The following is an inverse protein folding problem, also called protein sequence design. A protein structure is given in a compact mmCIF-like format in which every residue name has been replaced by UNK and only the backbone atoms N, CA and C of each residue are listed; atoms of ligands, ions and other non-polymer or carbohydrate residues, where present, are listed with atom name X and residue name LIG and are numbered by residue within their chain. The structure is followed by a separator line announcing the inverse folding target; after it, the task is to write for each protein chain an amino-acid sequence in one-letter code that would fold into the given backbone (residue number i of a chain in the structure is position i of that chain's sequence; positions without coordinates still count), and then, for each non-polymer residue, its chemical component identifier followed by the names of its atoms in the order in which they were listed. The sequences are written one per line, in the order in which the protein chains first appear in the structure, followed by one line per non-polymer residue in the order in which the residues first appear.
data_IF_174719440507
#
_entry.id   IF_174719440507
#
_cell.length_a   1.000
_cell.length_b   1.000
_cell.length_c   1.000
_cell.angle_alpha   90.00
_cell.angle_beta   90.00
_cell.angle_gamma   90.00
#
_symmetry.space_group_name_H-M   'P 1'
#
loop_
_entity.id
_entity.type
_entity.pdbx_description
1 polymer ?
#
# COMPACT_ATOMS: atom_id res chain seq x y z
N UNK A 1 3.13 17.10 14.92
CA UNK A 1 3.05 15.77 13.94
C UNK A 1 2.32 15.45 14.04
N UNK A 2 1.36 14.71 13.23
CA UNK A 2 -0.23 13.79 14.15
C UNK A 2 0.18 12.27 13.41
N UNK A 3 0.93 12.20 12.30
CA UNK A 3 1.10 11.29 11.30
C UNK A 3 2.65 10.61 10.83
N UNK A 4 2.79 9.79 10.55
CA UNK A 4 4.37 9.02 10.26
C UNK A 4 4.24 7.84 9.10
N UNK A 5 5.21 8.00 8.29
CA UNK A 5 4.94 6.62 7.21
C UNK A 5 6.14 5.44 7.93
N UNK A 6 5.33 4.73 6.92
CA UNK A 6 5.20 3.25 6.75
C UNK A 6 5.44 2.60 5.94
N UNK A 7 5.20 1.10 6.30
CA UNK A 7 4.63 -0.03 4.75
C UNK A 7 3.09 -0.45 6.14
N UNK A 8 2.64 -1.36 4.94
CA UNK A 8 1.60 -2.26 5.68
C UNK A 8 2.12 -3.87 5.82
N UNK A 9 1.51 -4.32 6.80
CA UNK A 9 2.17 -5.56 7.13
C UNK A 9 2.32 -6.44 5.42
N UNK A 10 3.35 -7.48 5.46
CA UNK A 10 4.09 -8.09 4.94
C UNK A 10 4.86 -9.18 5.02
N UNK A 11 5.06 -10.44 4.23
CA UNK A 11 6.26 -10.96 5.02
C UNK A 11 6.77 -11.56 5.25
N UNK A 12 7.24 -9.88 5.24
CA UNK A 12 8.57 -9.64 5.59
C UNK A 12 8.67 -8.50 7.46
N UNK A 13 6.89 -8.09 7.60
CA UNK A 13 7.05 -7.57 8.96
C UNK A 13 5.82 -7.92 8.91
N UNK A 14 5.21 -8.46 9.75
CA UNK A 14 3.99 -9.20 9.93
C UNK A 14 3.04 -7.55 10.34
N UNK A 15 3.71 -6.94 11.31
CA UNK A 15 3.09 -5.75 11.89
C UNK A 15 2.79 -4.76 11.03
N UNK A 16 3.55 -4.86 9.81
CA UNK A 16 3.86 -3.63 8.90
C UNK A 16 4.72 -2.71 9.73
N UNK A 17 5.37 -1.91 9.11
CA UNK A 17 6.34 -0.99 9.31
C UNK A 17 6.27 0.65 9.88
N UNK A 18 6.55 0.59 10.87
CA UNK A 18 6.90 2.24 11.10
C UNK A 18 8.34 3.01 11.15
N UNK A 19 8.97 3.44 9.85
CA UNK A 19 9.49 3.99 9.63
C UNK A 19 10.08 5.77 10.11
N UNK A 20 9.03 6.02 11.25
CA UNK A 20 9.17 7.38 11.68
C UNK A 20 9.25 8.67 11.12
N UNK A 21 9.09 8.78 10.07
CA UNK A 21 9.02 10.21 8.73
C UNK A 21 7.85 11.05 8.81
N UNK A 22 7.87 12.18 9.03
CA UNK A 22 6.86 12.79 8.47
C UNK A 22 6.18 12.15 7.23
N UNK A 23 4.76 12.77 6.83
CA UNK A 23 4.04 12.68 5.94
C UNK A 23 4.54 13.59 4.78
N UNK A 24 4.17 14.20 3.85
CA UNK A 24 4.13 15.45 2.99
C UNK A 24 2.49 15.98 2.80
N UNK A 25 2.51 17.36 3.56
CA UNK A 25 1.31 18.30 2.92
C UNK A 25 1.08 18.41 1.58
N UNK A 26 1.19 17.23 0.59
CA UNK A 26 0.91 17.59 -0.71
C UNK A 26 0.01 19.12 -1.12
N UNK A 27 -1.06 19.24 0.08
CA UNK A 27 -1.93 20.26 -0.75
C UNK A 27 -1.29 21.23 -0.20
N UNK A 28 -0.65 21.97 0.67
CA UNK A 28 -0.49 22.85 1.09
C UNK A 28 1.26 22.97 0.23
N UNK A 29 2.02 22.37 0.06
CA UNK A 29 3.25 22.29 -0.97
C UNK A 29 2.15 22.60 -2.57
N UNK A 30 1.47 22.66 -2.84
CA UNK A 30 1.10 22.90 -4.21
C UNK A 30 0.26 23.89 -4.39
N UNK A 31 0.27 24.82 -3.32
CA UNK A 31 -0.29 26.54 -3.33
C UNK A 31 0.90 27.18 -3.68
N UNK A 32 1.86 26.36 -3.25
CA UNK A 32 3.74 27.14 -2.89
C UNK A 32 4.03 26.58 -4.87
N UNK A 33 3.28 26.29 -4.89
CA UNK A 33 4.06 25.33 -6.14
C UNK A 33 5.43 24.44 -6.03
N UNK A 34 5.11 23.87 -5.11
CA UNK A 34 6.52 22.54 -4.27
C UNK A 34 8.23 23.29 -4.34
N UNK A 35 7.86 24.43 -4.12
CA UNK A 35 9.06 25.29 -4.03
C UNK A 35 9.82 24.63 -2.78
N UNK A 36 9.60 23.96 -1.64
CA UNK A 36 10.17 22.91 -0.99
C UNK A 36 11.32 21.79 -1.94
N UNK A 37 10.41 21.44 -2.52
CA UNK A 37 11.14 20.28 -3.66
C UNK A 37 11.48 20.78 -4.82
N UNK A 38 11.72 22.08 -5.11
CA UNK A 38 12.52 23.16 -6.49
C UNK A 38 13.83 23.46 -5.48
N UNK A 39 13.69 23.73 -4.31
CA UNK A 39 15.12 24.33 -3.55
C UNK A 39 15.68 23.22 -3.03
N UNK A 40 15.38 22.38 -3.00
CA UNK A 40 15.89 21.07 -2.20
C UNK A 40 17.02 20.25 -3.40
N UNK A 41 16.21 20.13 -4.70
CA UNK A 41 16.39 19.59 -5.74
C UNK A 41 17.55 20.66 -6.32
N UNK A 42 17.11 21.65 -6.50
CA UNK A 42 18.01 22.67 -6.86
C UNK A 42 19.44 22.81 -6.23
N UNK A 43 19.25 22.96 -4.91
CA UNK A 43 20.82 23.02 -4.15
C UNK A 43 21.78 21.46 -3.97
N UNK A 44 21.04 20.49 -4.09
CA UNK A 44 21.49 19.12 -4.44
C UNK A 44 22.26 18.82 -5.73
N UNK A 45 21.80 20.06 -6.89
CA UNK A 45 22.56 19.86 -8.01
C UNK A 45 23.58 20.88 -8.26
N UNK A 46 23.65 21.45 -7.30
CA UNK A 46 25.34 22.04 -6.94
C UNK A 46 26.23 21.32 -6.50
N UNK A 47 26.07 19.95 -6.13
CA UNK A 47 26.91 19.20 -5.84
C UNK A 47 26.97 17.92 -6.36
N UNK A 48 25.91 17.11 -7.04
CA UNK A 48 25.71 16.04 -7.45
C UNK A 48 24.70 15.49 -8.88
N UNK A 49 25.22 15.86 -9.30
CA UNK A 49 24.95 14.93 -11.06
C UNK A 49 23.37 14.25 -11.30
N UNK A 50 23.29 13.67 -10.09
CA UNK A 50 22.56 12.81 -10.07
C UNK A 50 21.87 12.48 -8.78
N UNK A 51 20.55 11.63 -8.34
CA UNK A 51 19.91 11.53 -7.05
C UNK A 51 19.10 10.05 -7.56
N UNK A 52 19.14 9.42 -6.39
CA UNK A 52 18.01 8.38 -6.35
C UNK A 52 17.00 8.80 -5.22
N UNK A 53 16.05 8.68 -5.85
CA UNK A 53 14.67 8.86 -4.96
C UNK A 53 14.43 7.62 -4.52
N UNK A 54 14.28 7.37 -3.57
CA UNK A 54 13.83 5.87 -2.39
C UNK A 54 12.25 6.07 -2.35
N UNK A 55 11.45 5.22 -2.36
CA UNK A 55 10.78 4.84 -2.50
C UNK A 55 9.47 5.84 -3.44
N UNK A 56 9.29 5.84 -4.52
CA UNK A 56 8.86 6.65 -5.71
C UNK A 56 7.40 6.28 -5.44
N UNK A 57 7.11 5.37 -4.97
CA UNK A 57 5.07 5.16 -4.66
C UNK A 57 4.95 6.01 -3.48
N UNK A 58 5.88 6.46 -2.71
CA UNK A 58 5.16 7.38 -1.77
C UNK A 58 4.98 9.03 -1.77
N UNK A 59 5.18 9.26 -3.44
CA UNK A 59 4.93 10.29 -4.26
C UNK A 59 3.47 10.45 -5.13
N UNK A 60 3.01 9.03 -5.08
CA UNK A 60 1.65 8.99 -5.27
C UNK A 60 0.74 8.12 -4.54
N UNK A 61 0.64 7.54 -3.40
CA UNK A 61 0.45 7.32 -2.25
C UNK A 61 1.86 7.19 -1.18
N UNK A 62 1.22 6.98 0.05
CA UNK A 62 1.78 7.05 1.25
C UNK A 62 0.97 6.28 2.05
N UNK A 63 1.63 5.02 2.65
CA UNK A 63 1.46 4.16 4.09
C UNK A 63 1.52 4.92 5.21
N UNK A 64 0.37 5.55 5.65
CA UNK A 64 0.42 6.29 6.62
C UNK A 64 -0.70 5.92 8.31
N UNK A 65 0.24 6.26 9.12
CA UNK A 65 0.01 5.66 10.73
C UNK A 65 -0.49 7.16 11.74
N UNK A 66 -0.78 7.03 12.66
CA UNK A 66 -1.21 7.78 13.28
C UNK A 66 0.45 7.73 14.20
N UNK A 67 0.74 9.04 14.86
CA UNK A 67 2.24 9.31 15.54
C UNK A 67 2.31 8.21 16.52
N UNK A 68 1.31 8.34 16.90
CA UNK A 68 1.52 7.05 17.92
C UNK A 68 1.47 5.49 18.30
N UNK A 69 1.49 5.30 16.83
CA UNK A 69 1.29 3.77 16.54
C UNK A 69 3.05 3.51 16.41
N UNK A 70 3.15 2.30 17.37
CA UNK A 70 4.17 1.38 17.38
C UNK A 70 4.64 0.68 16.13
N UNK A 71 4.06 -0.01 15.20
CA UNK A 71 3.87 -0.91 14.23
C UNK A 71 2.66 -0.06 13.18
N UNK A 72 3.10 -0.79 11.80
CA UNK A 72 2.31 -0.33 10.57
C UNK A 72 0.73 -0.86 10.81
N UNK A 73 0.32 -1.68 11.01
CA UNK A 73 -0.66 -2.24 11.06
C UNK A 73 -1.93 -1.16 11.78
N UNK A 74 -1.56 0.03 12.05
CA UNK A 74 -3.05 0.69 12.04
C UNK A 74 -3.46 1.61 11.15
N UNK A 75 -1.98 1.60 10.36
CA UNK A 75 -1.90 2.69 9.27
C UNK A 75 -2.96 2.19 7.99
N UNK A 76 -3.09 3.38 7.61
CA UNK A 76 -4.01 2.99 5.37
C UNK A 76 -3.02 3.86 4.55
N UNK A 77 -3.51 3.85 3.54
CA UNK A 77 -2.87 4.47 2.31
C UNK A 77 -3.38 6.05 2.46
N UNK A 78 -2.48 7.00 1.82
CA UNK A 78 -3.34 7.93 1.85
C UNK A 78 -2.44 8.64 0.39
N UNK A 79 -3.79 8.84 -0.69
CA UNK A 79 -4.48 9.05 -0.70
C UNK A 79 -5.05 7.28 -1.01
N UNK A 80 -6.13 7.22 -0.46
CA UNK A 80 -6.96 6.05 -0.11
C UNK A 80 -7.69 6.38 -1.49
N UNK A 81 -8.01 5.86 -2.71
CA UNK A 81 -8.58 5.81 -3.83
C UNK A 81 -9.27 4.72 -4.31
N UNK A 82 -10.15 4.08 -3.76
CA UNK A 82 -10.57 3.13 -4.25
C UNK A 82 -11.28 2.86 -5.10
N UNK A 83 -10.76 2.24 -6.27
CA UNK A 83 -11.77 1.54 -7.50
C UNK A 83 -13.16 0.95 -7.27
N UNK A 84 -13.83 1.65 -8.06
CA UNK A 84 -15.23 1.15 -7.74
C UNK A 84 -15.70 0.44 -8.57
N UNK A 85 -16.74 -0.02 -8.31
CA UNK A 85 -17.57 -1.45 -9.47
C UNK A 85 -18.15 -0.46 -10.42
N UNK A 86 -18.35 0.43 -10.57
CA UNK A 86 -18.69 0.71 -11.92
C UNK A 86 -17.58 1.67 -12.40
N UNK A 87 -16.27 2.15 -12.49
CA UNK A 87 -15.46 2.28 -12.78
C UNK A 87 -14.81 0.65 -13.29
N UNK A 88 -15.12 0.09 -12.61
CA UNK A 88 -14.51 -1.92 -13.21
C UNK A 88 -15.57 -2.01 -14.48
N UNK A 89 -16.86 -1.47 -14.24
CA UNK A 89 -17.90 -1.83 -15.45
C UNK A 89 -17.53 -1.21 -16.75
N UNK A 90 -17.59 0.24 -16.19
CA UNK A 90 -16.88 1.20 -17.63
C UNK A 90 -15.93 0.75 -18.01
N UNK A 91 -15.21 -0.03 -17.66
CA UNK A 91 -13.48 -0.15 -18.41
C UNK A 91 -13.56 -2.14 -18.69
N UNK A 92 -14.77 -2.29 -19.10
CA UNK A 92 -14.75 -3.85 -19.30
C UNK A 92 -14.24 -4.88 -18.25
N UNK A 93 -13.99 -4.59 -17.38
CA UNK A 93 -13.15 -5.32 -15.86
C UNK A 93 -13.49 -5.58 -14.82
N UNK A 94 -15.18 -5.43 -15.12
CA UNK A 94 -16.07 -6.16 -13.70
C UNK A 94 -16.10 -7.97 -13.61
N UNK A 95 -15.50 -8.38 -14.63
CA UNK A 95 -15.26 -9.89 -14.48
C UNK A 95 -14.05 -10.34 -13.67
N UNK A 96 -13.02 -9.53 -13.35
CA UNK A 96 -12.08 -9.44 -12.41
C UNK A 96 -11.86 -9.57 -11.17
N UNK A 97 -13.74 -8.38 -10.67
CA UNK A 97 -14.21 -8.82 -9.13
C UNK A 97 -13.25 -9.72 -8.70
N UNK A 98 -13.86 -11.21 -8.80
CA UNK A 98 -13.82 -11.79 -7.62
C UNK A 98 -12.01 -11.83 -7.83
N UNK A 99 -11.20 -11.85 -8.75
CA UNK A 99 -9.65 -12.04 -8.33
C UNK A 99 -9.57 -10.85 -7.65
N UNK A 100 -10.04 -9.30 -7.80
CA UNK A 100 -9.10 -8.33 -7.01
C UNK A 100 -9.75 -8.30 -5.81
N UNK A 101 -10.60 -8.62 -5.13
CA UNK A 101 -10.96 -8.92 -3.97
C UNK A 101 -11.23 -10.18 -3.22
N UNK A 102 -10.10 -11.42 -3.84
CA UNK A 102 -10.25 -12.43 -2.87
C UNK A 102 -8.76 -12.48 -3.41
N UNK A 103 -8.02 -12.96 -2.26
CA UNK A 103 -6.77 -13.88 -2.53
C UNK A 103 -6.65 -14.92 -3.58
N UNK A 104 -5.34 -14.31 -4.63
CA UNK A 104 -5.47 -15.36 -5.83
C UNK A 104 -4.88 -16.34 -5.14
N UNK A 105 -5.33 -17.68 -5.25
CA UNK A 105 -4.69 -18.87 -4.86
C UNK A 105 -5.48 -20.25 -5.38
N UNK A 106 -4.51 -19.87 -6.92
CA UNK A 106 -5.06 -20.98 -7.88
C UNK A 106 -4.84 -22.65 -7.15
N UNK A 107 -5.93 -23.53 -7.10
CA UNK A 107 -5.66 -24.59 -6.59
C UNK A 107 -4.47 -25.43 -7.40
N UNK A 108 -3.82 -25.64 -8.62
CA UNK A 108 -2.73 -26.52 -8.41
C UNK A 108 -1.53 -25.76 -8.20
N UNK A 109 -1.63 -24.37 -8.07
CA UNK A 109 -0.25 -23.66 -7.24
C UNK A 109 -0.02 -24.37 -5.25
N UNK A 110 -1.33 -24.88 -5.07
CA UNK A 110 -1.80 -24.96 -3.49
C UNK A 110 -1.26 -26.16 -3.43
N UNK A 111 -1.78 -26.89 -4.45
CA UNK A 111 -1.39 -28.63 -4.18
C UNK A 111 0.45 -28.68 -4.41
N UNK A 112 0.95 -27.75 -5.64
CA UNK A 112 2.18 -27.94 -5.46
C UNK A 112 2.74 -27.88 -4.44
N UNK A 113 2.75 -27.05 -3.65
CA UNK A 113 3.17 -26.24 -2.65
C UNK A 113 3.03 -27.13 -1.14
N UNK A 114 1.88 -27.41 -1.44
CA UNK A 114 1.08 -28.22 0.11
C UNK A 114 1.00 -29.58 0.06
N UNK A 115 0.85 -30.32 -1.22
CA UNK A 115 0.35 -31.33 -1.70
C UNK A 115 -1.20 -31.46 -1.25
N UNK A 116 -1.53 -32.77 -1.16
CA UNK A 116 -3.43 -33.12 -0.94
C UNK A 116 -4.16 -32.93 -0.19
N UNK A 117 -3.60 -32.66 1.24
CA UNK A 117 -3.63 -32.22 2.45
C UNK A 117 -3.85 -30.53 2.34
N UNK A 118 -3.84 -29.75 1.34
CA UNK A 118 -4.16 -28.46 1.33
C UNK A 118 -5.22 -27.46 1.71
N UNK A 119 -6.32 -28.26 2.02
CA UNK A 119 -7.57 -27.84 2.55
C UNK A 119 -7.74 -27.80 4.14
N UNK A 120 -6.84 -27.45 4.44
CA UNK A 120 -6.17 -27.42 6.24
C UNK A 120 -5.08 -26.19 6.12
N UNK A 121 -4.95 -25.98 4.78
CA UNK A 121 -3.74 -24.72 4.66
C UNK A 121 -4.57 -23.42 4.67
N UNK A 122 -5.36 -23.84 3.69
CA UNK A 122 -6.20 -22.61 3.22
C UNK A 122 -7.24 -21.70 3.87
N UNK A 123 -8.03 -22.69 5.71
CA UNK A 123 -8.72 -22.10 6.50
C UNK A 123 -7.33 -21.07 6.92
N UNK A 124 -6.13 -21.50 7.04
CA UNK A 124 -5.18 -20.64 8.27
C UNK A 124 -4.76 -19.88 7.04
N UNK A 125 -4.36 -19.86 5.87
CA UNK A 125 -4.43 -18.25 4.94
C UNK A 125 -5.65 -17.45 4.66
N UNK A 126 -6.82 -17.96 4.92
CA UNK A 126 -7.95 -17.12 4.54
C UNK A 126 -8.06 -16.33 5.81
N UNK A 127 -7.96 -16.74 6.68
CA UNK A 127 -8.24 -16.42 8.90
C UNK A 127 -7.10 -15.29 8.78
N UNK A 128 -5.96 -15.18 7.95
CA UNK A 128 -5.24 -14.19 8.09
C UNK A 128 -5.22 -12.96 7.29
N UNK A 129 -5.98 -13.14 6.22
CA UNK A 129 -6.06 -12.32 4.74
C UNK A 129 -7.54 -11.71 5.48
N UNK A 130 -8.66 -12.38 6.62
CA UNK A 130 -9.83 -11.89 6.66
C UNK A 130 -10.00 -10.36 7.27
N UNK A 131 -8.71 -10.05 8.40
CA UNK A 131 -9.14 -9.00 9.02
C UNK A 131 -9.06 -7.81 8.32
N UNK A 132 -8.56 -7.42 7.50
CA UNK A 132 -8.63 -6.32 6.53
C UNK A 132 -9.61 -6.11 5.28
N UNK A 133 -10.47 -7.31 5.44
CA UNK A 133 -11.95 -7.00 4.08
C UNK A 133 -13.22 -6.21 4.75
N UNK A 134 -13.24 -6.06 6.06
CA UNK A 134 -14.83 -5.39 6.76
C UNK A 134 -14.68 -4.07 6.89
N UNK A 135 -14.36 -3.29 6.25
CA UNK A 135 -14.45 -2.00 5.68
C UNK A 135 -15.04 -1.13 4.25
N UNK A 136 -15.13 -2.59 3.42
CA UNK A 136 -16.03 -2.07 2.03
C UNK A 136 -15.13 -1.30 0.99
N UNK A 137 -13.83 -1.39 1.46
CA UNK A 137 -12.99 -0.75 -0.08
C UNK A 137 -12.28 -1.73 -0.67
N UNK A 138 -12.18 -1.67 -1.50
CA UNK A 138 -10.97 -2.18 -2.54
C UNK A 138 -10.18 -2.23 -2.49
N UNK A 139 -8.84 -2.80 -1.25
CA UNK A 139 -7.14 -2.75 -1.23
C UNK A 139 -6.56 -3.29 -2.26
N UNK A 140 -6.28 -2.69 -3.64
CA UNK A 140 -5.74 -3.39 -4.95
C UNK A 140 -4.18 -3.43 -4.41
N UNK A 141 -3.64 -4.21 -4.20
CA UNK A 141 -2.30 -4.95 -4.07
C UNK A 141 -1.60 -4.89 -5.39
N UNK A 142 -0.85 -3.27 -5.63
CA UNK A 142 0.12 -3.99 -6.10
C UNK A 142 1.52 -4.42 -5.78
N UNK A 143 2.03 -5.66 -6.36
CA UNK A 143 3.22 -5.71 -5.99
C UNK A 143 4.42 -5.02 -6.17
#
# INVERSE_FOLDING_TARGET
MDKKTGAPPDDYAEMGQNWGFPTYNWERMKQDGFMWWQNRLGWMANYFQAYRIDHILGFFRIWEMPASATGGLLGKFNPSLPITRDELRQNDLEHLMDRLIEPYMPSHFIEQLFGHDWSVCCVCVYMHSFTLVASGCLHVWAA
#
